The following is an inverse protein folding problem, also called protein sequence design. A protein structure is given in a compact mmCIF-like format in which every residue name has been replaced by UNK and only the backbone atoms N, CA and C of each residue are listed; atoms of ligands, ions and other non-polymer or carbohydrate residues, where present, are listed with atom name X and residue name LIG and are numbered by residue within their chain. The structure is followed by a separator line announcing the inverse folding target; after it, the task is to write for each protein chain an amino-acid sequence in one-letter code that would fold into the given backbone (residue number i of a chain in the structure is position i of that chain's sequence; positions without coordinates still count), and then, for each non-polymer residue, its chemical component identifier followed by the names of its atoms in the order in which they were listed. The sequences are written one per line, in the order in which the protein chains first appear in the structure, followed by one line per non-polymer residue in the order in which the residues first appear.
data_IF_263593246236
#
_entry.id   IF_263593246236
#
_cell.length_a   1.000
_cell.length_b   1.000
_cell.length_c   1.000
_cell.angle_alpha   90.00
_cell.angle_beta   90.00
_cell.angle_gamma   90.00
#
_symmetry.space_group_name_H-M   'P 1'
#
loop_
_entity.id
_entity.type
_entity.pdbx_description
1 polymer ?
#
# COMPACT_ATOMS: atom_id res chain seq x y z
N UNK A 1 1.70 -16.43 6.47
CA UNK A 1 3.03 -16.51 4.96
C UNK A 1 2.53 -16.78 3.43
N UNK A 2 3.22 -15.99 2.69
CA UNK A 2 2.68 -16.33 1.09
C UNK A 2 3.56 -16.91 0.40
N UNK A 3 3.74 -16.99 -0.86
CA UNK A 3 4.51 -17.70 -1.51
C UNK A 3 4.95 -16.36 -2.69
N UNK A 4 6.06 -16.02 -2.85
CA UNK A 4 6.59 -14.82 -3.54
C UNK A 4 7.37 -15.15 -4.98
N UNK A 5 6.64 -14.77 -5.47
CA UNK A 5 6.77 -14.80 -6.90
C UNK A 5 7.29 -13.67 -7.69
N UNK A 6 8.66 -13.12 -8.00
CA UNK A 6 8.76 -11.88 -8.34
C UNK A 6 8.38 -11.87 -9.74
N UNK A 7 7.60 -10.84 -10.28
CA UNK A 7 6.95 -10.41 -12.06
C UNK A 7 8.12 -9.40 -12.46
N UNK A 8 8.37 -8.55 -11.66
CA UNK A 8 9.31 -7.05 -11.92
C UNK A 8 10.29 -7.00 -10.62
N UNK A 9 11.34 -6.70 -11.39
CA UNK A 9 12.55 -6.37 -10.51
C UNK A 9 12.38 -4.16 -10.64
N UNK A 10 12.33 -3.87 -9.36
CA UNK A 10 12.87 -2.54 -9.08
C UNK A 10 11.64 -1.63 -8.98
N UNK A 11 11.53 -0.45 -9.54
CA UNK A 11 9.99 0.43 -9.50
C UNK A 11 10.43 1.38 -10.68
N UNK A 12 9.47 1.47 -11.50
CA UNK A 12 9.63 2.24 -12.71
C UNK A 12 9.41 3.50 -12.44
N UNK A 13 9.05 3.93 -11.19
CA UNK A 13 9.06 5.20 -10.99
C UNK A 13 10.53 5.90 -10.05
N UNK A 14 10.83 5.13 -8.79
CA UNK A 14 11.75 5.52 -8.24
C UNK A 14 12.52 6.63 -7.81
N UNK A 15 11.52 7.42 -8.11
CA UNK A 15 11.48 9.44 -7.89
C UNK A 15 10.93 9.35 -6.24
N UNK A 16 10.24 8.63 -5.39
CA UNK A 16 9.31 9.11 -4.37
C UNK A 16 10.38 9.78 -3.09
N UNK A 17 10.46 10.92 -2.96
CA UNK A 17 11.57 10.85 -1.32
C UNK A 17 11.71 10.22 -0.56
N UNK A 18 10.59 9.97 0.16
CA UNK A 18 10.10 8.12 0.89
C UNK A 18 10.88 7.51 1.25
N UNK A 19 10.76 6.94 0.12
CA UNK A 19 11.20 5.29 -0.28
C UNK A 19 12.38 5.36 -0.68
N UNK A 20 12.69 3.87 0.29
CA UNK A 20 14.00 3.70 0.01
C UNK A 20 14.29 2.63 -0.70
N UNK A 21 13.55 1.47 -0.98
CA UNK A 21 13.03 0.56 -0.94
C UNK A 21 14.58 -0.37 -2.51
N UNK A 22 14.10 0.32 -3.20
CA UNK A 22 15.16 0.04 -4.52
C UNK A 22 16.14 0.67 -4.79
N UNK A 23 16.44 1.60 -3.36
CA UNK A 23 17.64 2.15 -3.31
C UNK A 23 18.46 1.68 -2.69
N UNK A 24 19.66 0.88 -2.47
CA UNK A 24 20.82 0.35 -1.93
C UNK A 24 21.27 1.09 -1.01
N UNK A 25 21.32 0.86 0.25
CA UNK A 25 22.41 1.90 1.29
C UNK A 25 23.43 2.43 0.76
N UNK A 26 24.30 1.43 -0.04
CA UNK A 26 25.46 2.29 -0.08
C UNK A 26 25.25 2.49 -2.10
N UNK A 27 24.19 3.15 -2.85
CA UNK A 27 24.09 3.80 -3.79
C UNK A 27 23.76 2.35 -5.14
N UNK A 28 24.07 1.70 -4.57
CA UNK A 28 22.94 0.90 -5.73
C UNK A 28 22.00 0.62 -6.15
N UNK A 29 21.18 1.03 -7.52
CA UNK A 29 19.86 0.98 -7.67
C UNK A 29 19.03 -0.50 -8.73
N UNK A 30 18.17 -0.90 -7.92
CA UNK A 30 17.80 -2.10 -8.71
C UNK A 30 16.61 -1.44 -9.67
N UNK A 31 17.43 -1.74 -11.10
CA UNK A 31 16.36 -1.07 -12.17
C UNK A 31 15.14 -1.62 -12.39
N UNK A 32 14.31 -1.28 -13.00
CA UNK A 32 13.22 -1.95 -13.17
C UNK A 32 13.16 -2.61 -14.28
N UNK A 33 12.52 -3.92 -14.25
CA UNK A 33 12.89 -4.69 -15.42
C UNK A 33 10.85 -5.60 -15.21
N UNK A 34 10.64 -6.09 -16.32
CA UNK A 34 9.79 -7.32 -15.76
C UNK A 34 10.79 -8.58 -16.26
N UNK A 35 10.35 -9.75 -15.32
CA UNK A 35 10.99 -11.11 -15.77
C UNK A 35 10.18 -11.71 -17.15
N UNK A 36 11.33 -12.18 -17.65
CA UNK A 36 10.97 -13.45 -18.51
C UNK A 36 9.80 -14.11 -17.97
N UNK A 37 8.91 -14.50 -18.88
CA UNK A 37 7.66 -15.45 -18.26
C UNK A 37 8.27 -17.00 -18.52
N UNK A 38 9.18 -17.12 -18.70
CA UNK A 38 9.65 -18.67 -18.82
C UNK A 38 10.32 -18.62 -17.28
N UNK A 39 10.99 -17.75 -16.91
CA UNK A 39 11.76 -18.02 -15.57
C UNK A 39 10.54 -17.62 -14.19
N UNK A 40 9.82 -16.89 -14.60
CA UNK A 40 8.46 -16.70 -13.74
C UNK A 40 8.07 -18.17 -13.77
N UNK A 41 7.63 -18.92 -14.65
CA UNK A 41 6.94 -19.96 -14.64
C UNK A 41 7.89 -21.18 -13.73
N UNK A 42 9.04 -20.93 -14.20
CA UNK A 42 10.11 -22.02 -13.50
C UNK A 42 9.91 -21.97 -11.93
N UNK A 43 9.98 -20.45 -12.05
CA UNK A 43 10.13 -20.54 -9.79
C UNK A 43 8.63 -20.99 -9.96
N UNK A 44 7.05 -20.65 -10.22
CA UNK A 44 6.21 -21.37 -9.50
C UNK A 44 6.05 -23.04 -9.59
N UNK A 45 6.87 -24.19 -10.96
CA UNK A 45 7.38 -24.77 -10.69
C UNK A 45 7.50 -25.93 -9.67
N UNK A 46 8.88 -25.22 -9.36
CA UNK A 46 9.95 -25.60 -8.13
C UNK A 46 9.01 -25.17 -6.97
N UNK A 47 7.85 -24.68 -6.53
CA UNK A 47 7.02 -24.44 -5.60
C UNK A 47 5.89 -25.83 -6.00
N UNK A 48 5.58 -25.78 -7.23
CA UNK A 48 4.37 -26.69 -7.12
C UNK A 48 5.46 -28.02 -6.85
N UNK A 49 6.56 -28.59 -7.29
CA UNK A 49 7.12 -29.67 -6.98
C UNK A 49 7.92 -29.93 -5.48
N UNK A 50 7.42 -28.60 -4.76
CA UNK A 50 8.09 -28.74 -3.16
C UNK A 50 6.73 -28.93 -2.48
N UNK A 51 5.68 -28.92 -3.00
CA UNK A 51 4.44 -29.45 -2.53
C UNK A 51 3.74 -28.53 -1.48
N UNK A 52 4.27 -26.39 -2.24
CA UNK A 52 3.33 -25.42 -1.36
C UNK A 52 1.96 -25.65 -1.57
N UNK A 53 1.00 -26.38 -0.69
CA UNK A 53 -0.45 -26.38 -1.13
C UNK A 53 -0.84 -25.43 -0.20
N UNK A 54 -2.17 -24.78 -0.14
CA UNK A 54 -2.70 -23.85 0.64
C UNK A 54 -2.47 -22.88 0.68
N UNK A 55 -1.39 -22.19 0.17
CA UNK A 55 -0.72 -20.63 0.55
C UNK A 55 -1.36 -19.70 -0.67
N UNK A 56 -1.37 -18.75 0.14
CA UNK A 56 -1.70 -17.19 -0.85
C UNK A 56 -0.31 -16.78 -1.70
N UNK A 57 -0.69 -16.95 -3.24
CA UNK A 57 0.61 -16.14 -3.51
C UNK A 57 0.10 -14.65 -3.54
N UNK A 58 1.53 -14.20 -3.73
CA UNK A 58 2.05 -12.83 -4.10
C UNK A 58 2.97 -12.68 -5.29
N UNK A 59 2.33 -12.18 -6.39
CA UNK A 59 3.39 -11.51 -7.79
C UNK A 59 4.43 -10.76 -7.27
N UNK A 60 5.41 -10.68 -7.13
CA UNK A 60 6.05 -9.84 -5.91
C UNK A 60 6.87 -8.88 -7.32
N UNK A 61 7.78 -7.94 -6.48
CA UNK A 61 8.14 -6.89 -7.36
C UNK A 61 7.67 -5.71 -7.29
N UNK A 62 8.49 -4.32 -7.68
CA UNK A 62 8.14 -2.95 -6.91
C UNK A 62 6.76 -2.97 -7.89
N UNK A 63 6.69 -3.13 -9.34
CA UNK A 63 5.46 -2.75 -9.97
C UNK A 63 4.99 -3.88 -11.15
N UNK A 64 4.50 -4.84 -9.86
CA UNK A 64 3.75 -5.80 -11.29
C UNK A 64 2.72 -5.61 -12.28
N UNK A 65 1.89 -4.65 -11.98
CA UNK A 65 0.79 -3.98 -12.83
C UNK A 65 1.46 -3.21 -13.97
N UNK A 66 2.68 -2.95 -14.18
CA UNK A 66 3.34 -2.09 -15.06
C UNK A 66 3.39 -3.20 -16.20
N UNK A 67 3.53 -4.50 -15.99
CA UNK A 67 3.27 -5.81 -16.75
C UNK A 67 2.90 -5.41 -17.97
N UNK A 68 2.23 -6.11 -19.40
CA UNK A 68 1.60 -6.55 -20.40
C UNK A 68 0.10 -7.03 -19.41
N UNK A 69 -0.96 -7.03 -20.09
CA UNK A 69 -1.96 -7.78 -19.72
C UNK A 69 -2.13 -9.57 -19.44
N UNK A 70 -1.47 -9.92 -21.06
CA UNK A 70 -1.26 -10.83 -21.71
C UNK A 70 -0.62 -11.64 -20.23
N UNK A 71 0.59 -11.07 -20.53
CA UNK A 71 1.77 -11.47 -19.55
C UNK A 71 1.42 -12.16 -17.65
N UNK A 72 0.56 -10.75 -17.18
CA UNK A 72 0.29 -11.36 -16.00
C UNK A 72 -0.42 -12.39 -16.08
N UNK A 73 -2.02 -12.15 -17.46
CA UNK A 73 -2.66 -13.26 -17.14
C UNK A 73 -2.45 -14.50 -17.19
N UNK A 74 -1.71 -15.05 -18.04
CA UNK A 74 -0.51 -16.02 -18.15
C UNK A 74 0.02 -16.25 -16.74
N UNK A 75 0.40 -15.77 -16.17
CA UNK A 75 1.45 -15.96 -15.08
C UNK A 75 0.10 -16.48 -13.93
N UNK A 76 -1.24 -15.35 -13.68
CA UNK A 76 -2.02 -15.66 -13.20
C UNK A 76 -2.88 -17.13 -13.58
N UNK A 77 -2.85 -17.47 -14.55
CA UNK A 77 -3.34 -18.69 -14.71
C UNK A 77 -2.69 -19.99 -14.63
N UNK A 78 -1.47 -19.76 -14.65
CA UNK A 78 -0.31 -20.62 -15.15
C UNK A 78 -0.09 -21.19 -12.95
N UNK A 79 0.06 -20.26 -12.10
CA UNK A 79 -0.35 -20.20 -10.92
C UNK A 79 -1.44 -20.92 -10.28
N UNK A 80 -2.92 -20.62 -10.87
CA UNK A 80 -3.89 -21.28 -10.94
C UNK A 80 -4.00 -22.56 -11.28
N UNK A 81 -2.97 -23.43 -11.90
CA UNK A 81 -2.87 -24.15 -12.69
C UNK A 81 -1.97 -25.41 -12.17
N UNK A 82 -0.52 -24.45 -11.80
CA UNK A 82 0.48 -25.64 -11.02
C UNK A 82 -0.02 -25.88 -9.28
N UNK A 83 -0.85 -24.89 -8.78
CA UNK A 83 -0.45 -24.72 -7.55
C UNK A 83 -1.61 -25.16 -6.81
N UNK A 84 -2.09 -26.33 -5.71
CA UNK A 84 -3.18 -26.63 -5.06
C UNK A 84 -3.78 -25.73 -4.22
N UNK A 85 -5.02 -25.36 -4.15
CA UNK A 85 -5.42 -25.13 -3.14
C UNK A 85 -5.17 -23.47 -2.80
N UNK A 86 -4.73 -22.38 -3.56
CA UNK A 86 -4.61 -21.40 -3.63
C UNK A 86 -5.30 -20.39 -3.49
N UNK A 87 -5.69 -19.72 -1.96
CA UNK A 87 -6.47 -19.50 -1.36
C UNK A 87 -6.41 -17.60 -1.76
N UNK A 88 -5.38 -17.30 -2.21
CA UNK A 88 -5.23 -15.94 -3.15
C UNK A 88 -4.45 -15.48 -3.63
N UNK A 89 -4.56 -14.76 -5.06
CA UNK A 89 -3.49 -14.33 -6.23
C UNK A 89 -3.33 -12.60 -5.82
N UNK A 90 -2.16 -12.30 -5.36
CA UNK A 90 -2.62 -10.84 -5.16
C UNK A 90 -1.40 -10.24 -5.65
N UNK A 91 -1.08 -9.06 -5.88
CA UNK A 91 0.52 -8.07 -6.09
C UNK A 91 0.44 -6.79 -5.84
N UNK A 92 0.84 -5.77 -5.93
CA UNK A 92 1.27 -4.29 -6.40
C UNK A 92 0.88 -4.22 -7.62
N UNK A 93 -0.10 -2.52 -6.55
CA UNK A 93 -0.83 -1.94 -7.98
C UNK A 93 -0.15 -0.49 -7.81
N UNK A 94 -0.12 0.03 -8.87
CA UNK A 94 0.17 1.58 -9.43
C UNK A 94 -1.12 2.14 -9.78
N UNK A 95 -1.77 3.57 -9.54
CA UNK A 95 -2.69 3.94 -10.01
C UNK A 95 -2.51 4.36 -11.60
N UNK A 96 -1.44 4.77 -12.12
CA UNK A 96 -1.45 5.32 -13.35
C UNK A 96 -0.65 3.99 -14.64
N UNK A 97 -0.48 2.54 -13.55
CA UNK A 97 -0.33 1.68 -14.57
C UNK A 97 -1.93 0.61 -14.87
N UNK A 98 -2.70 1.07 -13.91
CA UNK A 98 -3.94 0.48 -13.99
C UNK A 98 -4.80 1.41 -15.06
N UNK A 99 -4.66 2.82 -14.82
CA UNK A 99 -5.23 3.63 -15.82
C UNK A 99 -4.66 3.69 -17.29
N UNK A 100 -3.54 2.62 -17.65
CA UNK A 100 -3.27 2.39 -18.81
C UNK A 100 -3.46 1.50 -19.69
N UNK A 101 -4.58 0.56 -18.44
CA UNK A 101 -5.00 -1.00 -19.19
C UNK A 101 -6.60 -0.33 -19.47
N UNK A 102 -7.41 -1.18 -20.40
CA UNK A 102 -8.61 -0.93 -20.90
C UNK A 102 -9.85 -1.30 -19.39
N UNK A 103 -10.79 -1.58 -19.78
CA UNK A 103 -11.84 -1.90 -18.64
C UNK A 103 -11.29 -3.55 -19.16
N UNK A 104 -11.57 -3.97 -20.25
CA UNK A 104 -11.20 -5.38 -20.68
C UNK A 104 -9.83 -6.07 -19.76
N UNK A 105 -9.09 -5.09 -20.23
CA UNK A 105 -7.45 -5.67 -19.12
C UNK A 105 -7.76 -5.64 -18.07
N UNK A 106 -8.35 -5.20 -17.35
CA UNK A 106 -8.73 -5.21 -15.88
C UNK A 106 -10.01 -6.91 -15.49
N UNK A 107 -10.90 -6.31 -16.41
CA UNK A 107 -11.55 -7.72 -16.38
C UNK A 107 -10.62 -9.23 -16.83
N UNK A 108 -10.39 -9.35 -18.05
CA UNK A 108 -9.34 -10.45 -18.40
C UNK A 108 -8.30 -10.95 -16.95
N UNK A 109 -7.73 -9.59 -16.16
CA UNK A 109 -7.25 -10.16 -14.64
C UNK A 109 -7.78 -10.96 -13.55
N UNK A 110 -9.24 -10.08 -13.76
CA UNK A 110 -9.76 -10.51 -12.63
C UNK A 110 -10.47 -11.83 -12.88
N UNK A 111 -10.66 -12.63 -14.44
CA UNK A 111 -11.51 -13.23 -14.58
C UNK A 111 -10.02 -14.68 -15.05
N UNK A 112 -8.87 -14.28 -14.95
CA UNK A 112 -7.91 -15.13 -14.75
C UNK A 112 -7.64 -16.05 -13.25
N UNK A 113 -8.15 -14.91 -12.44
CA UNK A 113 -8.03 -15.22 -10.91
C UNK A 113 -7.29 -14.20 -9.97
N UNK A 114 -6.72 -13.03 -10.59
CA UNK A 114 -6.63 -12.31 -9.91
C UNK A 114 -7.11 -11.96 -8.57
N UNK A 115 -7.10 -11.85 -7.22
CA UNK A 115 -8.35 -11.33 -6.54
C UNK A 115 -8.13 -10.30 -5.54
N UNK A 116 -6.86 -9.65 -5.43
CA UNK A 116 -6.50 -8.55 -4.87
C UNK A 116 -5.15 -7.75 -5.26
N UNK A 117 -5.51 -6.45 -5.36
CA UNK A 117 -4.22 -5.72 -5.34
C UNK A 117 -4.18 -4.72 -4.30
N UNK A 118 -2.81 -4.50 -4.19
CA UNK A 118 -2.26 -3.51 -2.80
C UNK A 118 -1.94 -2.61 -3.67
N UNK A 119 -2.72 -1.13 -3.29
CA UNK A 119 -1.95 -0.06 -4.13
C UNK A 119 -1.71 1.13 -2.95
N UNK A 120 -0.31 1.92 -3.32
CA UNK A 120 0.10 3.19 -1.92
C UNK A 120 -0.68 3.88 -2.75
N UNK A 121 -1.82 4.71 -2.03
CA UNK A 121 -2.27 5.80 -1.72
C UNK A 121 -1.08 6.67 -0.85
N UNK A 122 -0.89 6.46 -0.01
CA UNK A 122 0.15 7.21 1.25
C UNK A 122 -0.68 8.03 1.73
N UNK A 123 -1.01 8.83 0.80
CA UNK A 123 -2.02 10.39 0.91
C UNK A 123 -2.92 10.75 0.33
N UNK A 124 -4.22 10.79 0.49
CA UNK A 124 -5.12 11.02 -0.44
C UNK A 124 -4.95 13.20 -0.73
N UNK A 125 -4.02 14.00 -0.03
CA UNK A 125 -3.76 15.30 -0.50
C UNK A 125 -2.52 15.57 -1.37
N UNK A 126 -3.08 16.24 -3.32
CA UNK A 126 -2.15 16.31 -3.70
C UNK A 126 -0.71 17.55 -3.70
N UNK A 127 -1.29 18.06 -2.47
CA UNK A 127 -0.06 19.06 -1.71
C UNK A 127 1.07 17.77 -1.43
N UNK A 128 0.98 16.98 -0.69
CA UNK A 128 1.20 15.98 0.07
C UNK A 128 1.96 15.15 -0.58
N UNK A 129 1.18 14.70 -1.74
CA UNK A 129 1.59 13.54 -2.82
C UNK A 129 2.93 14.35 -3.91
N UNK A 130 2.52 15.23 -4.51
CA UNK A 130 3.76 16.61 -5.02
C UNK A 130 5.04 16.66 -4.39
N UNK A 131 4.81 16.95 -2.96
CA UNK A 131 5.72 17.16 -2.07
C UNK A 131 7.09 16.24 -2.31
N UNK A 132 6.15 15.05 -1.68
CA UNK A 132 6.91 13.06 -1.88
C UNK A 132 6.94 12.91 -3.57
N UNK A 133 6.97 13.67 -4.57
CA UNK A 133 7.02 13.44 -5.49
C UNK A 133 6.67 11.81 -6.17
N UNK A 134 5.35 11.39 -5.33
CA UNK A 134 4.73 10.48 -5.21
C UNK A 134 4.40 9.82 -6.89
N UNK A 135 4.53 10.77 -8.36
CA UNK A 135 4.60 11.09 -9.34
C UNK A 135 2.83 10.12 -9.76
N UNK A 136 1.75 10.86 -8.80
CA UNK A 136 0.23 10.85 -8.75
C UNK A 136 -0.45 11.81 -8.19
N UNK A 137 -1.72 11.82 -8.26
CA UNK A 137 -2.45 12.86 -7.97
C UNK A 137 -3.70 11.78 -6.95
N UNK A 138 -4.96 12.34 -6.50
CA UNK A 138 -6.17 11.98 -5.67
C UNK A 138 -6.88 11.29 -6.94
N UNK A 139 -7.39 12.26 -8.23
CA UNK A 139 -8.24 12.06 -9.19
C UNK A 139 -7.70 10.79 -9.99
N UNK A 140 -6.32 10.27 -10.22
CA UNK A 140 -5.69 9.56 -10.94
C UNK A 140 -5.95 8.42 -9.50
N UNK A 141 -5.78 8.31 -8.83
CA UNK A 141 -5.78 7.33 -7.42
C UNK A 141 -7.54 6.62 -7.31
N UNK A 142 -8.44 7.85 -7.24
CA UNK A 142 -9.99 7.54 -6.93
C UNK A 142 -10.51 6.86 -8.13
N UNK A 143 -10.35 7.26 -9.50
CA UNK A 143 -10.35 6.75 -10.70
C UNK A 143 -9.79 5.09 -10.97
N UNK A 144 -8.44 5.51 -11.33
CA UNK A 144 -7.95 3.85 -10.78
C UNK A 144 -8.72 2.65 -9.99
N UNK A 145 -8.82 3.21 -8.39
CA UNK A 145 -9.60 2.12 -7.52
C UNK A 145 -10.94 2.02 -7.92
N UNK A 146 -11.65 2.88 -8.31
CA UNK A 146 -12.87 2.38 -9.02
C UNK A 146 -12.81 1.37 -10.07
N UNK A 147 -12.36 1.74 -11.09
CA UNK A 147 -12.08 0.37 -12.11
C UNK A 147 -11.68 -0.95 -11.55
N UNK A 148 -10.43 -0.60 -10.77
CA UNK A 148 -10.29 -1.83 -10.19
C UNK A 148 -11.39 -2.69 -9.01
N UNK A 149 -12.49 -1.76 -8.93
CA UNK A 149 -13.45 -2.77 -8.01
C UNK A 149 -14.69 -3.20 -9.25
N UNK A 150 -14.98 -2.12 -9.98
CA UNK A 150 -15.81 -2.55 -10.75
C UNK A 150 -15.38 -3.93 -11.69
N UNK A 151 -14.27 -3.87 -12.22
CA UNK A 151 -13.30 -5.37 -12.38
C UNK A 151 -14.18 -6.82 -11.30
N UNK A 152 -14.08 -6.64 -10.97
CA UNK A 152 -14.46 -7.58 -9.97
C UNK A 152 -13.07 -7.90 -8.69
N UNK A 153 -12.10 -7.06 -8.76
CA UNK A 153 -10.73 -7.38 -8.33
C UNK A 153 -10.89 -6.59 -6.80
N UNK A 154 -10.54 -7.29 -5.62
CA UNK A 154 -10.49 -6.70 -4.81
C UNK A 154 -9.17 -5.85 -4.53
N UNK A 155 -9.48 -4.65 -3.81
CA UNK A 155 -8.77 -3.35 -3.46
C UNK A 155 -7.84 -2.91 -1.80
N UNK A 156 -6.88 -2.95 -1.92
CA UNK A 156 -5.98 -2.65 -0.51
C UNK A 156 -5.47 -1.02 -1.03
N UNK A 157 -5.55 -0.09 -0.19
CA UNK A 157 -5.22 0.40 0.02
C UNK A 157 -4.25 1.08 1.38
N UNK A 158 -2.45 1.65 1.23
CA UNK A 158 -1.77 1.81 1.90
C UNK A 158 -1.87 3.22 2.46
N UNK A 159 -2.07 4.06 3.73
CA UNK A 159 -1.94 5.24 4.07
C UNK A 159 -0.38 4.86 4.95
N UNK A 160 -0.08 6.45 4.61
CA UNK A 160 1.41 6.55 5.64
C UNK A 160 1.03 7.77 6.58
N UNK A 161 0.72 7.40 7.47
CA UNK A 161 0.64 8.86 9.00
C UNK A 161 1.94 9.33 8.79
N UNK A 162 2.06 10.93 9.14
CA UNK A 162 3.15 12.02 9.19
C UNK A 162 3.72 12.23 8.05
N UNK A 163 3.15 11.58 6.70
CA UNK A 163 3.93 11.90 5.65
C UNK A 163 3.95 13.29 4.81
N UNK A 164 2.64 14.51 5.57
CA UNK A 164 2.41 15.43 5.16
C UNK A 164 3.52 16.21 6.08
N UNK A 165 4.32 15.64 7.31
CA UNK A 165 5.15 16.59 8.38
C UNK A 165 3.81 17.68 9.10
N UNK A 166 3.95 18.11 10.05
CA UNK A 166 3.27 19.08 10.64
C UNK A 166 2.50 20.05 9.62
N UNK A 167 3.26 20.76 9.13
CA UNK A 167 2.87 21.08 8.13
C UNK A 167 1.69 21.45 7.33
N UNK A 168 1.90 20.36 6.57
CA UNK A 168 0.16 19.33 5.74
C UNK A 168 -0.51 18.44 6.20
N UNK A 169 -0.43 18.54 7.71
CA UNK A 169 -0.84 17.15 8.61
C UNK A 169 -2.63 17.64 8.47
N UNK A 170 -3.10 18.53 7.93
CA UNK A 170 -4.25 18.58 7.85
C UNK A 170 -5.22 18.51 6.72
N UNK A 171 -3.79 18.92 5.11
CA UNK A 171 -4.40 18.52 4.21
C UNK A 171 -4.40 17.03 3.95
N UNK A 172 -2.90 15.99 4.46
CA UNK A 172 -3.11 14.70 4.58
C UNK A 172 -4.01 14.05 4.99
N UNK A 173 -4.83 14.56 5.86
CA UNK A 173 -5.87 13.82 6.81
C UNK A 173 -7.18 14.16 6.14
N UNK A 174 -7.57 14.97 5.68
CA UNK A 174 -9.04 15.83 4.95
C UNK A 174 -8.90 15.35 3.66
N UNK A 175 -7.97 14.96 3.12
CA UNK A 175 -7.50 14.08 2.03
C UNK A 175 -7.68 12.95 1.40
N UNK A 176 -6.99 12.24 2.40
CA UNK A 176 -6.74 10.95 2.42
C UNK A 176 -8.58 10.51 3.18
N UNK A 177 -9.24 10.97 3.97
CA UNK A 177 -10.56 10.41 4.15
C UNK A 177 -11.63 10.68 3.09
N UNK A 178 -11.27 11.89 2.56
CA UNK A 178 -11.90 12.20 0.92
C UNK A 178 -11.74 10.87 0.27
N UNK A 179 -10.74 10.67 -0.59
CA UNK A 179 -9.96 9.94 -1.27
C UNK A 179 -10.77 8.17 -0.69
N UNK A 180 -10.58 8.04 0.42
CA UNK A 180 -11.33 6.65 1.10
C UNK A 180 -12.47 6.71 1.02
N UNK A 181 -13.21 7.43 1.11
CA UNK A 181 -15.17 7.83 1.17
C UNK A 181 -15.76 7.93 -0.67
N UNK A 182 -14.54 8.36 -1.68
CA UNK A 182 -14.93 8.25 -2.60
C UNK A 182 -14.61 6.88 -3.34
N UNK A 183 -13.53 6.19 -3.17
CA UNK A 183 -13.24 4.85 -3.54
C UNK A 183 -13.89 3.99 -2.88
N UNK A 184 -14.53 3.74 -1.73
CA UNK A 184 -14.40 2.64 -0.69
C UNK A 184 -13.59 1.68 -0.68
N UNK A 185 -12.49 1.45 -0.45
CA UNK A 185 -11.15 0.55 -0.87
C UNK A 185 -12.23 -1.27 0.00
N UNK A 186 -11.72 -2.47 -0.46
CA UNK A 186 -12.30 -3.41 0.15
C UNK A 186 -11.80 -3.50 1.29
N UNK A 187 -10.13 -2.82 1.43
CA UNK A 187 -8.98 -2.67 2.97
C UNK A 187 -8.42 -1.50 2.64
N UNK A 188 -8.31 -0.77 3.51
CA UNK A 188 -7.07 0.15 3.84
C UNK A 188 -6.45 0.12 5.15
N UNK A 189 -4.94 0.34 5.22
CA UNK A 189 -4.23 -0.26 5.96
C UNK A 189 -3.36 0.96 6.25
N UNK A 190 -3.16 1.73 7.23
CA UNK A 190 -2.02 2.75 8.68
C UNK A 190 -0.92 2.03 8.02
N UNK A 191 0.16 3.03 7.97
CA UNK A 191 1.43 2.75 8.30
C UNK A 191 2.12 3.91 8.76
N UNK A 192 3.26 3.97 9.41
CA UNK A 192 3.66 5.27 9.53
C UNK A 192 4.93 5.52 9.41
N UNK A 193 5.35 6.72 8.97
CA UNK A 193 6.60 7.18 8.00
C UNK A 193 7.56 7.20 8.95
N UNK A 194 8.63 6.40 8.59
CA UNK A 194 9.33 5.90 8.99
C UNK A 194 10.87 6.38 7.69
N UNK A 195 11.77 7.25 8.08
CA UNK A 195 12.63 7.81 6.90
C UNK A 195 14.08 6.91 7.24
N UNK A 196 14.11 6.47 6.29
CA UNK A 196 14.89 5.58 5.85
C UNK A 196 16.29 6.61 5.14
N UNK A 197 17.75 6.44 5.80
CA UNK A 197 19.08 6.70 5.60
C UNK A 197 19.16 7.16 3.83
N UNK A 198 18.94 6.03 3.06
CA UNK A 198 19.25 6.52 1.60
C UNK A 198 17.97 7.05 0.84
N UNK A 199 17.49 8.10 1.98
CA UNK A 199 16.30 8.42 0.98
C UNK A 199 16.61 10.41 0.62
N UNK A 200 16.07 11.13 0.17
CA UNK A 200 16.14 12.69 0.40
C UNK A 200 15.36 12.85 1.13
N UNK A 201 14.65 12.62 1.66
CA UNK A 201 13.68 12.69 3.02
C UNK A 201 14.43 13.03 4.46
N UNK A 202 15.43 12.06 3.89
CA UNK A 202 16.67 11.63 5.58
C UNK A 202 17.25 13.12 5.34
N UNK A 203 17.92 13.85 4.38
CA UNK A 203 18.47 14.58 4.72
C UNK A 203 17.80 16.05 5.39
N UNK A 204 16.45 16.44 4.62
CA UNK A 204 15.54 17.34 4.83
C UNK A 204 15.03 17.09 6.33
N UNK A 205 15.22 16.04 7.15
CA UNK A 205 14.89 15.66 8.45
C UNK A 205 16.30 16.15 9.03
N UNK A 206 17.00 15.38 8.32
CA UNK A 206 18.08 15.85 9.59
C UNK A 206 19.05 17.56 9.54
N UNK A 207 18.21 18.25 8.63
CA UNK A 207 18.80 19.85 8.23
C UNK A 207 17.21 20.36 9.35
N UNK A 208 16.27 19.79 9.61
CA UNK A 208 14.91 19.98 10.25
C UNK A 208 14.15 20.69 9.67
N UNK A 209 14.45 20.77 7.81
CA UNK A 209 13.78 21.21 7.16
C UNK A 209 12.04 20.23 6.87
N UNK A 210 12.53 18.90 7.20
CA UNK A 210 10.93 18.17 7.37
C UNK A 210 10.76 17.71 8.54
N UNK A 211 9.79 18.29 9.30
CA UNK A 211 9.44 18.11 10.70
C UNK A 211 9.15 16.42 11.22
N UNK A 212 9.17 14.95 11.34
CA UNK A 212 8.49 14.15 11.57
C UNK A 212 7.41 14.11 12.50
N UNK A 213 6.13 13.38 12.50
CA UNK A 213 5.31 13.45 13.78
C UNK A 213 5.67 12.63 14.63
N UNK A 214 5.24 13.16 15.91
CA UNK A 214 5.87 12.29 17.20
C UNK A 214 4.50 11.37 17.32
N UNK A 215 4.86 9.67 18.01
CA UNK A 215 3.72 9.07 17.80
C UNK A 215 2.18 9.02 17.95
N UNK A 216 2.47 10.07 19.09
CA UNK A 216 0.66 10.48 19.40
C UNK A 216 0.51 11.26 18.11
N UNK A 217 0.90 12.23 17.92
CA UNK A 217 0.50 13.32 16.38
C UNK A 217 -0.03 11.77 15.43
N UNK A 218 0.62 11.17 14.85
CA UNK A 218 0.24 9.94 14.08
C UNK A 218 -0.98 9.48 14.46
N UNK A 219 -1.08 9.15 15.84
CA UNK A 219 -2.67 8.60 16.24
C UNK A 219 -3.95 9.37 15.97
N UNK A 220 -3.23 11.02 16.17
CA UNK A 220 -4.62 12.17 16.24
C UNK A 220 -4.73 11.51 14.81
N UNK A 221 -3.59 11.94 14.02
CA UNK A 221 -4.33 12.09 12.15
C UNK A 221 -4.93 10.57 12.13
N UNK A 222 -4.86 9.51 12.55
CA UNK A 222 -5.14 7.68 12.11
C UNK A 222 -6.66 8.84 13.14
N UNK A 223 -7.32 9.12 13.88
CA UNK A 223 -8.01 8.96 14.67
C UNK A 223 -9.49 10.07 13.26
N UNK A 224 -8.52 11.24 13.21
CA UNK A 224 -9.38 12.52 12.41
C UNK A 224 -9.34 11.66 11.12
N UNK A 225 -8.97 11.12 10.42
CA UNK A 225 -8.80 10.82 9.05
C UNK A 225 -10.05 9.36 9.04
N UNK A 226 -10.20 8.48 10.16
CA UNK A 226 -11.51 7.56 10.71
C UNK A 226 -12.85 8.75 11.19
N UNK A 227 -12.66 9.56 12.03
CA UNK A 227 -13.83 10.43 11.98
C UNK A 227 -14.44 11.21 10.53
N UNK A 228 -13.56 11.46 9.74
CA UNK A 228 -13.56 12.55 8.62
C UNK A 228 -14.32 11.22 7.35
N UNK A 229 -14.35 9.91 7.76
CA UNK A 229 -14.84 8.89 6.58
C UNK A 229 -16.72 9.24 6.45
N UNK A 230 -16.62 9.29 5.23
CA UNK A 230 -18.15 9.09 4.46
C UNK A 230 -18.80 7.68 4.94
N UNK A 231 -20.08 7.86 5.78
CA UNK A 231 -21.31 6.89 5.90
C UNK A 231 -21.39 5.69 4.54
N UNK A 232 -21.21 5.87 3.43
CA UNK A 232 -20.60 4.79 2.46
C UNK A 232 -19.34 3.48 3.01
N UNK A 233 -18.48 3.98 3.79
CA UNK A 233 -17.35 3.45 4.06
C UNK A 233 -17.58 2.24 4.86
N UNK A 234 -17.67 1.14 4.26
CA UNK A 234 -17.47 -0.13 5.15
C UNK A 234 -16.18 -0.95 4.94
N UNK A 235 -15.25 -0.40 4.37
CA UNK A 235 -13.92 -1.33 4.29
C UNK A 235 -13.38 -1.58 5.49
N UNK A 236 -12.27 -3.21 5.32
CA UNK A 236 -11.94 -3.30 6.59
C UNK A 236 -10.53 -2.62 6.86
N UNK A 237 -10.46 -2.29 8.01
CA UNK A 237 -9.38 -1.56 8.16
C UNK A 237 -8.18 -1.95 9.54
N UNK A 238 -6.73 -1.75 9.34
CA UNK A 238 -5.91 -2.60 9.51
C UNK A 238 -4.95 -1.17 10.10
N UNK A 239 -4.35 -1.41 11.09
CA UNK A 239 -3.23 -0.61 12.03
C UNK A 239 -2.64 -2.02 12.44
N UNK A 240 -1.27 -2.40 11.74
CA UNK A 240 -1.08 -4.32 12.29
C UNK A 240 0.45 -4.26 11.91
N UNK A 241 0.84 -3.43 11.52
CA UNK A 241 2.37 -3.16 10.95
C UNK A 241 3.48 -2.33 11.55
N UNK A 242 4.84 -3.26 11.68
CA UNK A 242 5.46 -2.93 12.69
C UNK A 242 6.08 -1.37 12.72
N UNK A 243 5.36 -1.05 12.05
CA UNK A 243 6.04 0.80 12.28
C UNK A 243 4.94 1.27 12.94
N UNK A 244 3.98 1.18 13.21
CA UNK A 244 2.84 1.55 14.02
C UNK A 244 2.79 1.76 15.53
N UNK A 245 2.54 2.57 16.18
CA UNK A 245 2.68 2.47 17.57
C UNK A 245 1.44 1.93 18.57
N UNK A 246 0.23 1.70 17.77
CA UNK A 246 -0.52 1.01 18.61
C UNK A 246 -1.16 -0.56 17.38
N UNK A 247 -1.96 -0.85 17.92
CA UNK A 247 -2.84 -2.57 16.35
C UNK A 247 -4.08 -1.98 17.03
N UNK A 248 -4.59 -1.53 15.84
CA UNK A 248 -6.28 -1.46 16.36
C UNK A 248 -6.70 -1.97 14.73
N UNK A 249 -7.76 -2.65 13.88
CA UNK A 249 -8.35 -3.24 13.03
C UNK A 249 -9.64 -3.24 13.50
N UNK A 250 -10.59 -3.27 12.21
CA UNK A 250 -12.07 -3.71 12.44
C UNK A 250 -12.36 -4.12 10.63
N UNK A 251 -13.21 -5.20 10.60
CA UNK A 251 -13.36 -5.97 9.69
C UNK A 251 -14.47 -4.75 8.44
N UNK A 252 -15.42 -3.89 9.50
CA UNK A 252 -16.16 -3.09 8.38
C UNK A 252 -16.19 -1.87 9.29
N UNK A 253 -15.36 -0.77 8.85
CA UNK A 253 -15.36 0.68 10.14
C UNK A 253 -16.30 1.08 9.92
N UNK A 254 -17.90 1.06 8.96
CA UNK A 254 -18.85 1.99 9.40
C UNK A 254 -19.72 1.01 10.62
N UNK A 255 -19.43 -0.03 11.03
CA UNK A 255 -19.85 -0.47 11.76
C UNK A 255 -19.67 -0.07 13.61
N UNK A 256 -18.46 0.04 13.32
CA UNK A 256 -17.54 -0.08 14.38
C UNK A 256 -16.74 1.35 14.68
N UNK A 257 -17.00 2.01 14.29
CA UNK A 257 -16.81 3.63 14.07
C UNK A 257 -15.98 4.24 15.24
N UNK A 258 -17.46 4.41 16.10
CA UNK A 258 -17.65 4.76 17.25
C UNK A 258 -16.66 3.93 18.16
N UNK A 259 -16.86 2.85 18.24
CA UNK A 259 -15.58 1.72 18.78
C UNK A 259 -13.97 1.91 18.85
N UNK A 260 -13.54 1.82 17.20
CA UNK A 260 -12.38 2.54 17.17
C UNK A 260 -11.63 3.69 16.96
N UNK A 261 -12.94 4.88 17.14
CA UNK A 261 -12.43 6.17 17.76
C UNK A 261 -12.38 5.98 19.37
N UNK A 262 -13.39 5.73 20.20
CA UNK A 262 -12.85 5.31 21.92
C UNK A 262 -11.60 4.92 21.67
N UNK A 263 -11.58 3.46 21.00
CA UNK A 263 -10.19 3.20 21.48
C UNK A 263 -8.95 3.84 20.89
N UNK A 264 -8.95 4.73 20.09
CA UNK A 264 -7.89 5.70 19.55
C UNK A 264 -7.91 6.48 20.69
N UNK A 265 -9.05 7.26 21.14
CA UNK A 265 -8.77 8.54 22.29
C UNK A 265 -8.42 8.05 23.74
N UNK A 266 -8.99 6.42 24.00
CA UNK A 266 -7.90 5.85 24.88
C UNK A 266 -6.66 6.06 25.34
N UNK A 267 -6.04 5.48 24.03
CA UNK A 267 -4.77 5.71 23.32
C UNK A 267 -3.97 7.09 23.37
N UNK A 268 -4.55 7.83 22.64
CA UNK A 268 -3.94 9.46 22.76
C UNK A 268 -3.94 9.76 24.48
N UNK A 269 -5.24 9.65 25.06
CA UNK A 269 -4.84 9.75 26.37
C UNK A 269 -4.32 9.00 27.67
N UNK A 270 -3.78 8.07 26.95
CA UNK A 270 -2.42 7.14 27.95
C UNK A 270 -1.47 8.16 28.01
N UNK A 271 -0.73 8.20 29.23
CA UNK A 271 0.66 8.77 29.71
C UNK A 271 1.20 8.19 29.14
N UNK A 272 0.93 6.71 28.66
CA UNK A 272 2.43 5.78 28.90
C UNK A 272 2.64 6.22 27.06
N UNK A 273 1.33 6.68 26.29
CA UNK A 273 1.53 6.74 24.39
C UNK A 273 2.05 7.79 24.26
N UNK A 274 1.43 9.19 25.23
CA UNK A 274 2.33 10.15 25.16
C UNK A 274 3.99 10.53 24.93
N UNK A 275 4.58 9.48 25.77
CA UNK A 275 5.82 9.75 26.01
C UNK A 275 6.73 8.63 25.12
N UNK A 276 5.80 7.83 24.34
CA UNK A 276 6.27 6.75 23.57
C UNK A 276 7.90 7.37 22.58
N UNK A 277 9.04 6.69 23.00
CA UNK A 277 9.17 6.84 21.92
C UNK A 277 9.68 6.68 20.34
N UNK A 278 9.76 7.39 19.35
CA UNK A 278 9.75 7.02 17.74
C UNK A 278 10.87 5.25 17.78
N UNK A 279 10.27 4.66 16.70
CA UNK A 279 10.76 3.58 16.36
C UNK A 279 11.45 3.86 15.62
N UNK A 280 13.08 3.82 15.40
CA UNK A 280 13.96 4.43 14.67
C UNK A 280 14.07 2.75 14.21
N UNK A 281 13.25 2.90 13.02
CA UNK A 281 13.63 1.77 11.59
C UNK A 281 13.96 2.55 10.52
N UNK A 282 15.50 2.53 11.22
CA UNK A 282 16.57 2.82 10.04
C UNK A 282 16.49 1.75 8.51
N UNK A 283 16.51 0.85 9.08
CA UNK A 283 16.24 -0.47 7.96
C UNK A 283 14.61 -1.05 8.13
N UNK A 284 14.31 -1.19 6.45
CA UNK A 284 13.28 -2.48 6.74
C UNK A 284 13.83 -3.41 5.48
#
# INVERSE_FOLDING_TARGET
YSILIPVTGGCSWNKCRFCGTYRGVYGGIQEYAIRPIEDVKRDIDQFAEKNYKGFPVFLAGGNPTSAPTEYLVEIVKYVREKLEDVQRVSCYAKALDILRKTDEDLKDLADAGLDIVYMGLESGSDTVLRLMKKGTNSTSMIKAGKRILEAGIKLSMYIILGLGSYKYSRDHVEGTARVLTEVNPTVFRFRTLNILPNTPLWKEWKSGEFQLLEPIDCLKEEREIISLLGDNVDSEVYNDHVSNYCSLESNNIKRDREAFLTALDKLINDSRIQNLPRKNLIRM
#
